data_IF_244365976715
#
_entry.id   IF_244365976715
#
_cell.length_a   1.000
_cell.length_b   1.000
_cell.length_c   1.000
_cell.angle_alpha   90.00
_cell.angle_beta   90.00
_cell.angle_gamma   90.00
#
_symmetry.space_group_name_H-M   'P 1'
#
loop_
_entity.id
_entity.type
_entity.pdbx_description
1 polymer ?
#
# COMPACT_ATOMS: atom_id res chain seq x y z
N UNK A 1 0.82 31.56 -2.99
CA UNK A 1 0.26 30.91 -2.00
C UNK A 1 0.73 29.30 -1.60
N UNK A 2 2.03 28.92 -1.20
CA UNK A 2 2.80 28.03 -0.78
C UNK A 2 2.03 27.17 0.55
N UNK A 3 1.86 26.00 0.52
CA UNK A 3 1.21 24.88 1.49
C UNK A 3 2.62 24.28 1.98
N UNK A 4 2.67 23.70 2.85
CA UNK A 4 3.92 22.09 3.56
C UNK A 4 3.03 21.81 4.55
N UNK A 5 2.96 20.62 4.48
CA UNK A 5 2.63 19.53 5.06
C UNK A 5 3.29 18.60 5.28
N UNK A 6 3.99 18.35 6.83
CA UNK A 6 4.54 17.70 7.37
C UNK A 6 4.02 16.18 8.48
N UNK A 7 3.96 15.37 7.46
CA UNK A 7 3.26 14.29 8.27
C UNK A 7 4.21 13.26 9.02
N UNK A 8 3.84 13.44 10.56
CA UNK A 8 4.72 12.62 11.62
C UNK A 8 4.12 11.05 11.60
N UNK A 9 4.43 10.39 10.43
CA UNK A 9 3.53 8.67 10.56
C UNK A 9 3.48 7.94 11.74
N UNK A 10 3.15 7.52 12.45
CA UNK A 10 3.85 6.60 13.69
C UNK A 10 3.89 7.71 14.85
N UNK A 11 3.75 8.65 14.93
CA UNK A 11 4.09 9.27 16.50
C UNK A 11 3.04 9.24 17.43
N UNK A 12 1.52 8.79 16.68
CA UNK A 12 0.27 8.79 17.75
C UNK A 12 0.87 7.18 18.45
N UNK A 13 0.68 6.82 19.66
CA UNK A 13 0.92 6.28 20.63
C UNK A 13 0.04 6.10 21.92
N UNK A 14 0.22 4.90 22.67
CA UNK A 14 -0.27 4.54 23.98
C UNK A 14 0.76 5.10 24.94
N UNK A 15 0.18 5.71 26.40
CA UNK A 15 1.37 5.39 27.73
C UNK A 15 1.58 4.36 28.14
N UNK A 16 2.78 4.50 27.74
CA UNK A 16 4.36 3.81 28.42
C UNK A 16 4.44 4.18 29.44
N UNK A 17 4.44 2.98 30.67
CA UNK A 17 4.76 2.86 31.95
C UNK A 17 6.27 3.09 32.21
N UNK A 18 7.05 2.53 31.36
CA UNK A 18 8.49 2.60 31.68
C UNK A 18 8.53 3.68 31.02
N UNK A 19 8.32 4.78 30.35
CA UNK A 19 8.41 6.35 29.88
C UNK A 19 7.52 6.94 31.36
N UNK A 20 7.04 6.69 32.41
CA UNK A 20 6.33 7.05 33.43
C UNK A 20 5.50 7.80 33.49
N UNK A 21 4.42 6.92 32.43
CA UNK A 21 3.13 6.76 32.51
C UNK A 21 3.14 8.06 31.11
N UNK A 22 3.55 8.35 30.05
CA UNK A 22 4.10 9.34 28.93
C UNK A 22 3.57 8.18 27.59
N UNK A 23 2.95 8.78 26.78
CA UNK A 23 3.24 8.38 24.95
C UNK A 23 4.77 8.64 24.92
N UNK A 24 5.59 8.16 23.77
CA UNK A 24 6.50 8.47 23.14
C UNK A 24 6.24 10.02 22.77
N UNK A 25 5.55 10.49 22.42
CA UNK A 25 5.43 12.63 21.99
C UNK A 25 5.91 13.24 23.15
N UNK A 26 5.20 12.59 24.01
CA UNK A 26 5.49 13.69 25.32
C UNK A 26 6.30 13.22 26.19
N UNK A 27 6.94 12.75 25.13
CA UNK A 27 8.24 11.70 26.59
C UNK A 27 9.67 12.66 24.99
N UNK A 28 9.38 12.45 24.08
CA UNK A 28 10.22 13.24 23.20
C UNK A 28 10.58 14.81 23.42
N UNK A 29 11.83 15.61 23.19
CA UNK A 29 12.37 16.52 23.16
C UNK A 29 11.61 17.13 21.86
N UNK A 30 10.68 18.28 21.65
CA UNK A 30 10.29 18.61 20.75
C UNK A 30 10.11 19.88 20.41
N UNK A 31 11.13 20.77 20.94
CA UNK A 31 11.15 22.60 21.21
C UNK A 31 10.87 23.12 19.86
N UNK A 32 10.89 22.51 18.87
CA UNK A 32 9.92 23.09 17.26
C UNK A 32 8.53 23.14 17.49
N UNK A 33 8.36 21.31 17.50
CA UNK A 33 6.66 21.09 17.71
C UNK A 33 6.39 22.02 19.04
N UNK A 34 6.46 22.00 20.09
CA UNK A 34 6.00 22.75 20.93
C UNK A 34 5.94 24.03 20.65
N UNK A 35 6.92 24.91 20.37
CA UNK A 35 7.04 25.96 19.51
C UNK A 35 5.46 26.72 18.79
N UNK A 36 5.53 25.92 17.81
CA UNK A 36 4.13 26.28 16.70
C UNK A 36 3.09 25.83 17.47
N UNK A 37 3.00 24.53 18.33
CA UNK A 37 1.70 24.49 18.96
C UNK A 37 0.73 25.28 19.63
N UNK A 38 1.82 26.42 20.23
CA UNK A 38 1.72 27.22 21.08
C UNK A 38 0.57 28.16 20.47
N UNK A 39 1.33 28.66 18.83
CA UNK A 39 0.93 29.54 18.04
C UNK A 39 0.04 28.86 17.02
N UNK A 40 -0.40 28.24 16.95
CA UNK A 40 -1.16 27.49 16.08
C UNK A 40 -3.02 26.99 16.50
N UNK A 41 -3.66 26.27 15.60
CA UNK A 41 -5.04 25.56 15.87
C UNK A 41 -4.44 24.59 16.07
N UNK A 42 -4.88 23.81 17.09
CA UNK A 42 -4.65 22.09 17.18
C UNK A 42 -6.15 21.64 17.28
N UNK A 43 -6.19 20.35 16.46
CA UNK A 43 -7.78 19.51 16.41
C UNK A 43 -7.06 17.87 16.50
N UNK A 44 -8.35 17.24 16.90
CA UNK A 44 -7.85 16.01 16.33
C UNK A 44 -8.22 15.59 14.67
N UNK A 45 -7.92 14.45 13.95
CA UNK A 45 -8.08 14.52 12.66
C UNK A 45 -8.69 13.03 12.66
N UNK A 46 -10.09 12.62 12.47
CA UNK A 46 -10.11 11.26 11.49
C UNK A 46 -10.17 10.64 11.00
N UNK A 47 -8.81 10.53 10.35
CA UNK A 47 -7.80 9.84 9.16
C UNK A 47 -8.38 9.01 8.43
N UNK A 48 -9.56 7.82 8.95
CA UNK A 48 -9.33 6.25 8.58
C UNK A 48 -11.28 6.68 8.76
N UNK A 49 -12.17 6.72 8.07
CA UNK A 49 -13.83 6.74 7.96
C UNK A 49 -14.09 5.30 8.39
N UNK A 50 -15.12 5.30 8.94
CA UNK A 50 -15.98 4.56 9.63
C UNK A 50 -16.17 3.41 8.07
N UNK A 51 -15.48 1.92 8.55
CA UNK A 51 -15.43 1.12 8.01
C UNK A 51 -14.89 0.81 6.69
N UNK A 52 -13.89 1.90 6.30
CA UNK A 52 -12.64 1.72 6.10
C UNK A 52 -11.62 0.82 6.74
N UNK A 53 -10.69 0.14 6.19
CA UNK A 53 -9.37 -0.78 6.68
C UNK A 53 -8.76 0.50 6.86
N UNK A 54 -8.06 0.43 8.07
CA UNK A 54 -6.81 1.58 8.08
C UNK A 54 -5.88 0.81 7.62
N UNK A 55 -5.06 2.32 6.78
CA UNK A 55 -3.85 1.58 5.80
C UNK A 55 -3.48 3.06 5.72
N UNK A 56 -2.20 3.36 5.54
CA UNK A 56 -1.54 4.85 5.15
C UNK A 56 -2.24 5.01 3.96
N UNK A 57 -2.83 4.43 2.64
CA UNK A 57 -3.40 5.23 1.89
C UNK A 57 -4.65 6.00 1.95
N UNK A 58 -5.41 5.03 2.67
CA UNK A 58 -6.79 5.72 3.15
C UNK A 58 -6.73 6.90 4.04
N UNK A 59 -5.53 6.97 4.80
CA UNK A 59 -5.07 7.74 6.08
C UNK A 59 -4.94 9.42 5.44
N UNK A 60 -3.62 9.28 4.23
CA UNK A 60 -2.85 9.90 3.13
C UNK A 60 -4.21 10.89 2.65
N UNK A 61 -4.81 10.66 2.24
CA UNK A 61 -5.90 10.85 0.78
C UNK A 61 -7.02 11.79 2.13
N UNK A 62 -7.60 11.43 3.10
CA UNK A 62 -7.81 12.17 4.23
C UNK A 62 -7.39 13.57 4.86
N UNK A 63 -5.95 13.22 4.73
CA UNK A 63 -4.89 14.13 5.43
C UNK A 63 -4.96 15.57 4.11
N UNK A 64 -4.42 14.51 2.99
CA UNK A 64 -4.50 15.57 1.86
C UNK A 64 -6.35 16.50 1.57
N UNK A 65 -6.94 16.37 2.10
CA UNK A 65 -8.42 16.59 2.09
C UNK A 65 -9.53 16.34 1.03
N UNK A 66 -8.82 14.69 0.79
CA UNK A 66 -9.90 13.88 -0.10
C UNK A 66 -10.38 12.91 0.72
N UNK A 67 -11.92 12.87 0.29
CA UNK A 67 -13.04 11.82 1.33
C UNK A 67 -12.00 10.49 0.50
N UNK A 68 -11.98 9.62 0.93
CA UNK A 68 -10.92 8.19 0.82
C UNK A 68 -12.55 7.30 -0.09
N UNK A 69 -13.93 7.89 0.81
CA UNK A 69 -14.73 7.17 0.40
C UNK A 69 -15.32 7.23 -1.38
N UNK A 70 -14.88 8.05 -1.56
CA UNK A 70 -14.76 8.61 -2.96
C UNK A 70 -13.70 8.16 -4.09
N UNK A 71 -12.80 8.20 -3.31
CA UNK A 71 -11.39 8.07 -3.92
C UNK A 71 -10.62 6.82 -4.29
N UNK A 72 -10.48 6.07 -3.10
CA UNK A 72 -9.87 4.88 -2.80
C UNK A 72 -10.30 4.19 -3.87
N UNK A 73 -9.75 3.09 -4.32
CA UNK A 73 -10.48 2.38 -5.07
C UNK A 73 -9.33 1.08 -5.15
N UNK A 74 -8.29 1.40 -4.04
CA UNK A 74 -7.15 0.56 -3.85
C UNK A 74 -5.79 0.97 -3.58
N UNK A 75 -4.82 0.08 -3.40
CA UNK A 75 -3.53 0.81 -2.88
C UNK A 75 -2.67 0.47 -4.41
N UNK A 76 -3.02 0.06 -5.47
CA UNK A 76 -1.88 -0.76 -6.63
C UNK A 76 -2.21 0.78 -7.49
N UNK A 77 -3.58 0.54 -7.47
CA UNK A 77 -3.55 2.06 -8.70
C UNK A 77 -2.60 3.12 -8.27
N UNK A 78 -2.55 3.62 -6.79
CA UNK A 78 -1.92 4.72 -6.96
C UNK A 78 -0.45 4.48 -7.09
N UNK A 79 -0.11 3.02 -6.48
CA UNK A 79 1.68 2.31 -6.89
C UNK A 79 2.01 2.40 -8.51
N UNK A 80 1.23 2.42 -9.11
CA UNK A 80 1.00 2.31 -10.84
C UNK A 80 1.35 4.16 -11.10
N UNK A 81 0.90 4.51 -10.70
CA UNK A 81 1.06 6.21 -10.68
C UNK A 81 2.37 6.76 -10.26
N UNK A 82 2.24 6.66 -9.13
CA UNK A 82 3.54 6.78 -8.91
C UNK A 82 5.02 6.16 -9.39
N UNK A 83 5.16 5.48 -9.84
CA UNK A 83 5.67 5.29 -11.33
C UNK A 83 5.96 5.35 -12.29
N UNK A 84 4.98 5.82 -12.80
CA UNK A 84 4.39 6.61 -14.04
C UNK A 84 3.77 5.92 -14.69
N UNK A 85 3.55 4.43 -14.25
CA UNK A 85 2.32 4.02 -15.04
C UNK A 85 1.11 4.60 -15.71
N UNK A 86 0.68 4.83 -16.97
CA UNK A 86 -0.48 5.24 -17.42
C UNK A 86 -1.38 4.13 -17.58
N UNK A 87 -2.71 4.16 -16.53
CA UNK A 87 -3.75 3.26 -16.65
C UNK A 87 -5.06 4.03 -17.25
N UNK A 88 -5.88 2.94 -17.92
CA UNK A 88 -7.02 3.48 -18.18
C UNK A 88 -8.32 3.45 -17.34
N UNK A 89 -8.88 3.83 -17.32
CA UNK A 89 -10.82 3.50 -16.39
C UNK A 89 -10.54 2.20 -16.26
N UNK A 90 -10.23 1.47 -17.49
CA UNK A 90 -10.91 0.15 -17.84
C UNK A 90 -9.84 -1.12 -17.08
N UNK A 91 -8.71 -0.54 -16.87
CA UNK A 91 -7.65 -1.83 -16.03
C UNK A 91 -7.89 -1.83 -14.89
N UNK A 92 -7.28 -2.78 -14.44
CA UNK A 92 -7.06 -3.39 -13.10
C UNK A 92 -5.65 -3.25 -12.50
N UNK A 93 -5.36 -2.51 -11.53
CA UNK A 93 -3.69 -2.90 -11.55
C UNK A 93 -3.96 -3.87 -9.94
N UNK A 94 -2.88 -5.06 -9.93
CA UNK A 94 -2.79 -6.05 -9.22
C UNK A 94 -1.29 -5.77 -8.00
N UNK A 95 -1.53 -6.12 -7.54
CA UNK A 95 -0.21 -6.27 -6.64
C UNK A 95 0.63 -7.22 -7.39
N UNK A 96 2.13 -7.53 -7.35
CA UNK A 96 2.39 -8.58 -7.67
C UNK A 96 3.96 -8.64 -6.82
N UNK A 97 4.09 -9.59 -6.25
CA UNK A 97 5.22 -9.71 -4.85
C UNK A 97 6.63 -10.46 -5.51
N UNK A 98 7.22 -10.40 -5.21
CA UNK A 98 8.87 -11.49 -4.90
C UNK A 98 8.70 -12.08 -4.08
N UNK A 99 8.69 -13.66 -3.62
CA UNK A 99 8.38 -14.12 -1.98
C UNK A 99 9.09 -15.56 -2.12
N UNK A 100 9.67 -15.80 -1.30
CA UNK A 100 10.34 -17.19 -0.82
C UNK A 100 9.22 -18.01 -0.14
N UNK A 101 9.80 -19.32 -1.56
CA UNK A 101 8.52 -20.48 -0.82
C UNK A 101 9.34 -21.22 -0.15
N UNK A 102 8.66 -22.56 0.36
CA UNK A 102 9.46 -23.81 1.15
C UNK A 102 10.15 -24.58 -0.05
N UNK A 103 11.29 -24.82 0.27
CA UNK A 103 11.59 -26.12 -0.96
C UNK A 103 11.56 -27.50 -1.00
N UNK A 104 10.34 -27.65 -0.23
CA UNK A 104 10.11 -29.17 0.51
C UNK A 104 9.75 -29.67 -1.36
N UNK A 105 9.43 -30.92 -1.42
CA UNK A 105 8.49 -31.42 -2.57
C UNK A 105 7.60 -31.34 -3.32
N UNK A 106 6.53 -30.72 -2.08
CA UNK A 106 4.98 -30.80 -2.33
C UNK A 106 5.08 -29.88 -3.77
N UNK A 107 3.79 -30.06 -4.41
CA UNK A 107 3.29 -29.14 -5.82
C UNK A 107 3.20 -27.72 -4.96
N UNK A 108 3.26 -26.65 -6.24
CA UNK A 108 3.49 -25.45 -6.32
C UNK A 108 2.56 -24.93 -5.43
N UNK A 109 0.93 -25.42 -5.45
CA UNK A 109 0.03 -25.00 -4.33
C UNK A 109 -0.32 -25.10 -3.44
N UNK A 110 0.25 -26.07 -2.61
CA UNK A 110 0.73 -26.33 -1.37
C UNK A 110 2.00 -25.68 -1.19
N UNK A 111 2.96 -25.47 -1.43
CA UNK A 111 3.92 -24.72 -0.83
C UNK A 111 3.10 -23.40 0.20
N UNK A 112 4.54 -23.33 1.28
CA UNK A 112 4.48 -22.28 2.00
C UNK A 112 5.24 -21.20 1.71
N UNK A 113 4.93 -19.94 2.11
CA UNK A 113 5.25 -18.56 2.02
C UNK A 113 6.58 -18.47 2.91
N UNK A 114 7.38 -19.22 2.78
CA UNK A 114 8.59 -18.55 4.18
C UNK A 114 9.13 -16.94 3.93
N UNK A 115 8.99 -16.31 3.47
CA UNK A 115 9.33 -14.79 3.35
C UNK A 115 8.78 -13.98 2.15
N UNK A 116 8.07 -13.22 2.84
CA UNK A 116 6.98 -12.39 2.23
C UNK A 116 7.91 -11.30 0.96
N UNK A 117 9.43 -11.29 1.46
CA UNK A 117 9.82 -10.05 0.99
C UNK A 117 11.35 -10.36 0.16
N UNK A 118 11.19 -12.05 0.17
CA UNK A 118 12.52 -12.67 -0.22
C UNK A 118 13.90 -11.99 -0.40
N UNK A 119 13.73 -11.75 1.38
CA UNK A 119 14.95 -11.23 2.05
C UNK A 119 15.21 -9.77 1.35
N UNK A 120 14.11 -8.80 1.62
CA UNK A 120 14.14 -7.62 1.23
C UNK A 120 15.47 -7.50 -0.13
N UNK A 121 15.09 -8.26 -1.36
CA UNK A 121 15.19 -8.29 -2.19
C UNK A 121 15.38 -7.02 -2.88
N UNK A 122 17.24 -6.87 -3.23
CA UNK A 122 17.57 -5.73 -4.34
C UNK A 122 16.07 -4.89 -5.16
N UNK A 123 16.10 -4.21 -5.75
CA UNK A 123 15.20 -3.59 -6.98
C UNK A 123 15.90 -3.76 -8.30
N UNK A 124 17.20 -3.82 -8.45
CA UNK A 124 18.32 -4.60 -9.35
C UNK A 124 17.86 -6.19 -9.84
N UNK A 125 17.77 -6.76 -8.37
CA UNK A 125 17.82 -8.42 -8.80
C UNK A 125 16.42 -8.45 -9.17
N UNK A 126 15.70 -8.00 -8.64
CA UNK A 126 14.18 -8.09 -8.80
C UNK A 126 13.67 -7.73 -9.97
N UNK A 127 14.29 -7.07 -10.85
CA UNK A 127 14.17 -6.14 -12.44
C UNK A 127 14.43 -7.56 -12.91
N UNK A 128 15.55 -8.14 -12.93
CA UNK A 128 15.96 -9.37 -13.40
C UNK A 128 14.99 -10.54 -13.50
N UNK A 129 14.53 -10.90 -12.35
CA UNK A 129 13.33 -11.82 -12.14
C UNK A 129 12.61 -11.56 -13.03
N UNK A 130 11.84 -10.27 -12.53
CA UNK A 130 10.68 -9.81 -13.70
C UNK A 130 10.84 -9.62 -14.96
N UNK A 131 11.77 -9.64 -15.81
CA UNK A 131 11.89 -9.65 -16.59
C UNK A 131 12.02 -11.38 -17.51
N UNK A 132 12.21 -11.87 -16.52
CA UNK A 132 12.37 -13.47 -16.58
C UNK A 132 10.82 -13.51 -17.40
N UNK A 133 9.90 -13.30 -15.46
CA UNK A 133 8.63 -13.22 -15.95
C UNK A 133 7.87 -12.94 -17.18
N UNK A 134 8.02 -11.40 -17.95
CA UNK A 134 7.66 -11.09 -18.73
C UNK A 134 8.18 -11.73 -20.30
N UNK A 135 9.22 -11.96 -20.47
CA UNK A 135 9.48 -12.87 -21.71
C UNK A 135 8.61 -14.07 -21.76
N UNK A 136 7.72 -14.80 -20.19
CA UNK A 136 7.05 -15.96 -20.54
C UNK A 136 5.41 -15.40 -20.33
N UNK A 137 5.07 -14.50 -19.39
CA UNK A 137 3.85 -14.10 -19.09
C UNK A 137 3.24 -12.95 -20.15
N UNK A 138 3.96 -12.05 -20.11
CA UNK A 138 3.59 -10.47 -20.56
C UNK A 138 3.17 -11.05 -22.17
N UNK A 139 2.06 -10.19 -22.73
CA UNK A 139 0.76 -10.64 -23.64
C UNK A 139 0.16 -9.13 -23.26
N UNK A 140 -1.12 -9.01 -24.37
CA UNK A 140 -1.48 -8.00 -24.72
C UNK A 140 -2.37 -7.29 -23.57
N UNK A 141 -3.09 -8.22 -22.43
CA UNK A 141 -3.91 -8.34 -21.49
C UNK A 141 -3.26 -8.33 -20.47
N UNK A 142 -1.92 -8.51 -20.23
CA UNK A 142 -1.11 -8.28 -18.91
C UNK A 142 0.06 -7.79 -19.09
N UNK A 143 0.57 -6.43 -18.18
CA UNK A 143 2.16 -6.18 -18.58
C UNK A 143 2.60 -6.09 -17.00
N UNK A 144 3.49 -6.60 -17.02
CA UNK A 144 4.52 -6.41 -15.65
C UNK A 144 5.20 -5.28 -15.28
N UNK A 145 5.61 -4.30 -14.74
CA UNK A 145 6.52 -2.84 -13.83
C UNK A 145 6.92 -3.38 -12.72
N UNK A 146 8.19 -2.92 -13.01
CA UNK A 146 9.00 -2.84 -11.52
C UNK A 146 8.79 -1.56 -11.36
N UNK A 147 8.22 -2.44 -9.80
CA UNK A 147 8.25 -1.19 -8.51
C UNK A 147 9.49 -1.18 -7.78
N UNK A 148 9.41 -1.71 -6.48
CA UNK A 148 10.62 -1.45 -5.54
C UNK A 148 10.86 -2.23 -4.83
N UNK A 149 11.83 -3.11 -4.52
CA UNK A 149 12.45 -4.44 -4.24
C UNK A 149 11.72 -5.60 -4.49
N UNK A 150 11.12 -6.09 -3.12
CA UNK A 150 9.87 -7.15 -3.98
C UNK A 150 8.45 -6.65 -4.97
N UNK A 151 8.63 -5.52 -4.73
CA UNK A 151 6.84 -5.06 -4.39
C UNK A 151 6.91 -4.88 -6.48
N UNK A 152 6.03 -5.09 -7.18
CA UNK A 152 6.03 -5.51 -8.21
C UNK A 152 4.64 -4.87 -8.93
N UNK A 153 3.59 -4.61 -10.14
CA UNK A 153 3.00 -4.49 -10.69
C UNK A 153 2.51 -5.33 -11.37
N UNK A 154 1.09 -5.90 -11.77
CA UNK A 154 0.41 -6.43 -12.94
C UNK A 154 -0.53 -5.36 -13.17
N UNK A 155 -0.53 -5.05 -14.77
CA UNK A 155 -1.84 -4.27 -15.03
C UNK A 155 -2.38 -4.90 -15.96
N UNK A 156 -3.52 -5.61 -15.73
CA UNK A 156 -4.86 -6.34 -16.52
C UNK A 156 -5.91 -4.96 -17.36
N UNK A 157 -5.35 -5.32 -18.67
CA UNK A 157 -5.85 -4.15 -19.79
C UNK A 157 -7.35 -4.87 -19.91
N UNK A 158 -8.13 -3.71 -19.46
CA UNK A 158 -9.85 -4.06 -19.38
C UNK A 158 -10.13 -4.86 -18.19
N UNK A 159 -9.58 -5.16 -17.46
CA UNK A 159 -9.96 -6.24 -16.22
C UNK A 159 -11.16 -5.96 -15.47
N UNK A 160 -11.82 -4.98 -15.51
CA UNK A 160 -12.77 -4.22 -15.03
C UNK A 160 -13.77 -4.87 -15.91
N UNK A 161 -14.06 -4.79 -17.20
CA UNK A 161 -15.05 -5.62 -17.89
C UNK A 161 -14.88 -6.78 -17.60
N UNK A 162 -14.75 -7.63 -17.01
CA UNK A 162 -14.93 -9.36 -16.77
C UNK A 162 -15.15 -9.15 -14.89
N UNK A 163 -15.00 -8.56 -14.41
CA UNK A 163 -15.81 -8.27 -12.79
C UNK A 163 -17.61 -8.07 -12.59
N UNK A 164 -17.83 -7.86 -14.05
CA UNK A 164 -19.39 -7.67 -13.87
C UNK A 164 -20.30 -9.23 -13.90
N UNK A 165 -19.34 -9.99 -13.90
CA UNK A 165 -19.75 -11.45 -13.29
C UNK A 165 -20.07 -11.99 -11.92
N UNK A 166 -20.79 -12.38 -10.77
CA UNK A 166 -21.03 -12.17 -9.82
C UNK A 166 -20.03 -13.88 -9.63
N UNK A 167 -19.05 -12.88 -8.77
CA UNK A 167 -17.67 -13.63 -8.09
C UNK A 167 -18.67 -15.51 -7.52
N UNK A 168 -17.79 -15.98 -7.71
CA UNK A 168 -18.28 -17.07 -6.96
C UNK A 168 -18.30 -17.16 -5.48
N UNK A 169 -17.64 -15.82 -4.73
CA UNK A 169 -17.95 -15.50 -3.23
C UNK A 169 -19.18 -14.43 -3.06
N UNK A 170 -19.72 -14.45 -4.04
CA UNK A 170 -20.88 -13.57 -4.03
C UNK A 170 -22.35 -14.28 -3.75
N UNK A 171 -21.95 -15.32 -4.00
CA UNK A 171 -22.97 -16.33 -4.71
C UNK A 171 -23.06 -17.09 -2.81
N UNK A 172 -22.15 -17.23 -1.77
CA UNK A 172 -22.18 -17.87 -0.89
C UNK A 172 -23.19 -17.55 0.38
N UNK A 173 -23.70 -16.22 0.15
CA UNK A 173 -24.74 -15.51 0.71
C UNK A 173 -26.10 -15.35 0.85
N UNK A 174 -26.53 -16.68 0.53
CA UNK A 174 -27.90 -16.69 0.84
C UNK A 174 -28.99 -18.05 1.90
#
# INVERSE_FOLDING_TARGET
MKYLIILGDGMADKDIPELGGKTPLEYADTPTMDKYSKMSEIGMVHTIPDGMAPGSDTANLSVLGYNPRDYYTGRSPLEALSIGVDMKTTDVALRCNIVTVSTDELPYEEKTIIDHSSSEISTEDAAVLLEAVRKELENDIYKFYVGTSYRHLTIWDKGCLLYTSPSPRDISGS
#
